data_IF_531569145706
#
_entry.id   IF_531569145706
#
_cell.length_a   1.000
_cell.length_b   1.000
_cell.length_c   1.000
_cell.angle_alpha   90.00
_cell.angle_beta   90.00
_cell.angle_gamma   90.00
#
_symmetry.space_group_name_H-M   'P 1'
#
loop_
_entity.id
_entity.type
_entity.pdbx_description
1 polymer ?
#
# COMPACT_ATOMS: atom_id res chain seq x y z
N UNK A 1 -3.12 -16.08 21.37
CA UNK A 1 -3.16 -14.95 20.59
C UNK A 1 -4.78 -14.73 19.88
N UNK A 2 -5.47 -15.62 19.58
CA UNK A 2 -6.82 -15.20 19.50
C UNK A 2 -7.71 -14.97 20.49
N UNK A 3 -7.88 -15.87 21.80
CA UNK A 3 -8.06 -15.28 23.05
C UNK A 3 -7.76 -14.33 23.31
N UNK A 4 -6.47 -13.58 23.33
CA UNK A 4 -6.06 -12.17 23.56
C UNK A 4 -6.52 -11.20 23.28
N UNK A 5 -7.11 -11.20 21.89
CA UNK A 5 -8.44 -10.07 20.98
C UNK A 5 -9.84 -10.42 21.48
N UNK A 6 -10.08 -11.68 21.67
CA UNK A 6 -11.42 -11.49 22.72
C UNK A 6 -10.99 -10.79 23.52
N UNK A 7 -10.53 -11.26 24.80
CA UNK A 7 -10.43 -10.62 25.79
C UNK A 7 -10.25 -8.58 25.19
N UNK A 8 -9.54 -8.56 24.33
CA UNK A 8 -9.55 -7.19 24.03
C UNK A 8 -10.67 -6.51 23.89
N UNK A 9 -11.74 -7.07 22.55
CA UNK A 9 -12.66 -6.71 22.26
C UNK A 9 -13.80 -6.79 23.46
N UNK A 10 -14.28 -7.41 24.18
CA UNK A 10 -14.27 -7.59 25.20
C UNK A 10 -14.74 -6.08 26.34
N UNK A 11 -12.80 -6.03 26.86
CA UNK A 11 -12.87 -4.53 27.32
C UNK A 11 -13.26 -3.58 26.49
N UNK A 12 -12.85 -3.25 24.95
CA UNK A 12 -13.08 -2.18 24.80
C UNK A 12 -14.47 -1.80 24.56
N UNK A 13 -15.31 -3.13 24.44
CA UNK A 13 -16.60 -2.98 24.20
C UNK A 13 -17.72 -2.80 25.81
N UNK A 14 -16.76 -2.91 27.23
CA UNK A 14 -17.09 -2.59 27.86
C UNK A 14 -16.78 -1.04 28.42
N UNK A 15 -15.86 -0.29 28.15
CA UNK A 15 -15.33 1.11 28.02
C UNK A 15 -16.63 2.02 28.52
N UNK A 16 -17.39 1.95 27.38
CA UNK A 16 -18.76 3.20 27.37
C UNK A 16 -19.60 2.95 28.51
N UNK A 17 -19.86 2.11 29.14
CA UNK A 17 -20.34 1.51 30.19
C UNK A 17 -19.97 1.27 31.73
N UNK A 18 -18.36 1.35 31.62
CA UNK A 18 -17.90 1.37 32.58
C UNK A 18 -18.43 2.04 33.76
N UNK A 19 -18.52 1.52 35.31
CA UNK A 19 -18.86 2.17 36.40
C UNK A 19 -20.37 3.46 36.46
N UNK A 20 -20.94 2.45 35.19
CA UNK A 20 -22.69 2.83 35.55
C UNK A 20 -23.21 1.80 36.19
N UNK A 21 -23.77 2.74 37.84
CA UNK A 21 -24.83 1.76 38.26
C UNK A 21 -25.72 1.35 37.49
N UNK A 22 -26.58 1.50 36.74
CA UNK A 22 -27.28 1.29 35.68
C UNK A 22 -26.57 1.00 34.21
N UNK A 23 -26.37 0.28 33.38
CA UNK A 23 -25.15 0.56 32.52
C UNK A 23 -26.41 0.06 31.18
N UNK A 24 -26.77 1.63 30.31
CA UNK A 24 -27.24 1.03 29.07
C UNK A 24 -26.51 0.24 28.14
N UNK A 25 -26.94 -0.17 27.30
CA UNK A 25 -26.28 -0.81 26.35
C UNK A 25 -24.54 0.11 25.38
N UNK A 26 -24.21 0.04 24.74
CA UNK A 26 -22.95 0.60 24.72
C UNK A 26 -23.76 1.81 22.68
N UNK A 27 -23.31 2.86 22.43
CA UNK A 27 -23.61 3.16 21.36
C UNK A 27 -23.43 2.28 19.83
N UNK A 28 -24.71 2.21 19.67
CA UNK A 28 -24.49 1.01 18.14
C UNK A 28 -23.55 1.46 17.18
N UNK A 29 -22.89 2.50 17.17
CA UNK A 29 -21.80 3.57 16.17
C UNK A 29 -20.48 2.71 16.97
N UNK A 30 -20.55 2.85 18.25
CA UNK A 30 -19.09 2.47 19.08
C UNK A 30 -19.39 0.60 18.70
N UNK A 31 -20.15 0.22 18.88
CA UNK A 31 -20.06 -1.09 18.64
C UNK A 31 -19.68 -1.48 17.36
N UNK A 32 -20.19 -1.19 16.30
CA UNK A 32 -19.80 -1.32 15.10
C UNK A 32 -18.56 -0.98 14.62
N UNK A 33 -18.09 -0.37 15.20
CA UNK A 33 -16.55 0.65 14.81
C UNK A 33 -15.51 -0.27 15.22
N UNK A 34 -15.87 -1.11 16.87
CA UNK A 34 -15.01 -2.23 17.29
C UNK A 34 -15.08 -3.12 16.64
N UNK A 35 -16.41 -3.84 16.19
CA UNK A 35 -16.45 -4.98 15.66
C UNK A 35 -15.65 -4.85 14.14
N UNK A 36 -15.46 -4.22 13.66
CA UNK A 36 -15.10 -3.73 12.37
C UNK A 36 -13.89 -4.03 12.27
N UNK A 37 -13.17 -2.91 13.23
CA UNK A 37 -11.79 -3.12 13.40
C UNK A 37 -11.16 -4.28 14.07
N UNK A 38 -12.11 -5.08 14.83
CA UNK A 38 -11.13 -6.40 15.51
C UNK A 38 -11.33 -7.14 14.48
N UNK A 39 -12.36 -7.78 13.42
CA UNK A 39 -12.45 -8.51 12.65
C UNK A 39 -11.79 -8.60 11.96
N UNK A 40 -10.80 -7.23 11.35
CA UNK A 40 -9.90 -7.32 10.18
C UNK A 40 -8.49 -7.37 10.63
N UNK A 41 -8.60 -7.14 12.64
CA UNK A 41 -7.02 -7.80 13.08
C UNK A 41 -7.20 -9.60 13.24
N UNK A 42 -8.62 -10.18 13.43
CA UNK A 42 -8.54 -11.22 13.26
C UNK A 42 -8.56 -11.92 12.51
N UNK A 43 -8.91 -11.63 10.88
CA UNK A 43 -8.69 -12.37 9.67
C UNK A 43 -7.46 -12.45 9.31
N UNK A 44 -6.49 -10.84 9.57
CA UNK A 44 -5.23 -10.77 9.65
C UNK A 44 -4.26 -12.03 10.46
N UNK A 45 -4.85 -11.97 11.98
CA UNK A 45 -4.18 -12.99 12.79
C UNK A 45 -4.53 -14.34 12.52
N UNK A 46 -5.41 -15.11 11.84
CA UNK A 46 -5.88 -16.20 11.40
C UNK A 46 -5.06 -16.60 10.32
N UNK A 47 -4.90 -15.69 9.58
CA UNK A 47 -3.96 -15.47 8.11
C UNK A 47 -2.61 -15.70 8.45
N UNK A 48 -1.69 -15.43 9.43
CA UNK A 48 -0.59 -15.54 9.84
C UNK A 48 -0.16 -16.78 10.67
N UNK A 49 -1.29 -17.38 11.73
CA UNK A 49 -1.50 -18.50 12.19
C UNK A 49 -1.78 -19.83 11.34
N UNK A 50 -2.21 -19.51 10.38
CA UNK A 50 -2.39 -20.52 9.22
C UNK A 50 -1.17 -21.50 9.11
N UNK A 51 -0.60 -22.92 8.89
CA UNK A 51 0.28 -23.36 8.67
C UNK A 51 0.47 -23.01 6.78
N UNK A 52 1.74 -22.97 6.68
CA UNK A 52 1.81 -22.45 5.03
C UNK A 52 2.09 -23.96 4.55
N UNK A 53 1.67 -24.92 4.86
CA UNK A 53 2.35 -26.40 4.24
C UNK A 53 1.03 -27.25 4.28
N UNK A 54 0.23 -27.42 3.26
CA UNK A 54 0.63 -27.21 1.77
C UNK A 54 0.42 -25.69 1.52
N UNK A 55 1.34 -25.41 0.10
CA UNK A 55 1.55 -23.96 -0.07
C UNK A 55 0.09 -23.49 -0.82
N UNK A 56 -0.64 -24.49 -1.47
CA UNK A 56 -2.14 -24.36 -1.70
C UNK A 56 -2.95 -23.55 -0.80
N UNK A 57 -3.03 -24.26 0.37
CA UNK A 57 -3.93 -23.37 1.57
C UNK A 57 -3.47 -21.94 1.71
N UNK A 58 -2.56 -21.74 1.47
CA UNK A 58 -2.21 -20.52 1.79
C UNK A 58 -2.82 -19.36 1.09
N UNK A 59 -2.59 -19.30 -0.05
CA UNK A 59 -4.00 -18.40 -0.50
C UNK A 59 -5.58 -18.71 -0.32
N UNK A 60 -5.94 -19.72 -0.29
CA UNK A 60 -7.29 -20.53 -0.75
C UNK A 60 -7.73 -19.28 0.75
N UNK A 61 -6.50 -19.72 1.98
CA UNK A 61 -7.46 -19.23 2.94
C UNK A 61 -7.16 -17.40 3.06
N UNK A 62 -6.33 -17.06 2.24
CA UNK A 62 -6.40 -15.91 1.96
C UNK A 62 -7.58 -14.74 1.13
N UNK A 63 -7.70 -15.56 0.14
CA UNK A 63 -9.17 -15.40 -0.68
C UNK A 63 -10.31 -15.58 0.40
N UNK A 64 -10.51 -16.57 1.45
CA UNK A 64 -11.52 -16.29 1.97
C UNK A 64 -11.53 -15.33 2.78
N UNK A 65 -10.59 -15.44 3.59
CA UNK A 65 -10.44 -13.90 5.21
C UNK A 65 -10.26 -13.21 4.19
N UNK A 66 -9.28 -12.82 3.51
CA UNK A 66 -9.01 -11.15 3.05
C UNK A 66 -9.93 -10.82 1.60
N UNK A 67 -10.02 -11.83 0.96
CA UNK A 67 -10.98 -11.57 -0.45
C UNK A 67 -10.68 -10.28 -1.01
N UNK A 68 -9.46 -10.20 -1.47
CA UNK A 68 -8.90 -9.53 -2.57
C UNK A 68 -7.54 -9.60 -3.66
N UNK A 69 -7.48 -9.18 -4.44
CA UNK A 69 -6.69 -9.79 -5.97
C UNK A 69 -5.41 -8.86 -5.51
N UNK A 70 -5.19 -7.86 -4.40
CA UNK A 70 -4.06 -7.67 -4.54
C UNK A 70 -2.77 -7.91 -3.93
N UNK A 71 -1.73 -8.25 -5.39
CA UNK A 71 -0.21 -8.94 -4.86
C UNK A 71 0.38 -8.16 -3.49
N UNK A 72 0.33 -6.57 -3.65
CA UNK A 72 0.70 -6.34 -2.53
C UNK A 72 0.34 -6.51 -1.06
N UNK A 73 -0.77 -6.39 -1.09
CA UNK A 73 -1.55 -7.08 0.15
C UNK A 73 -1.35 -8.20 0.82
N UNK A 74 -0.73 -8.93 -0.50
CA UNK A 74 -0.48 -10.51 -0.10
C UNK A 74 1.16 -10.71 0.37
N UNK A 75 1.50 -9.66 -0.53
CA UNK A 75 2.83 -9.28 0.17
C UNK A 75 3.24 -9.69 1.15
N UNK A 76 2.43 -8.14 1.70
CA UNK A 76 2.21 -7.56 3.31
C UNK A 76 2.49 -8.51 4.11
N UNK A 77 1.40 -9.74 4.24
CA UNK A 77 0.61 -10.46 4.60
C UNK A 77 2.01 -11.99 5.21
N UNK A 78 2.40 -12.35 3.66
CA UNK A 78 4.15 -13.23 3.26
C UNK A 78 4.73 -12.49 4.26
N UNK A 79 5.16 -11.46 4.29
CA UNK A 79 6.48 -10.67 5.30
C UNK A 79 6.05 -10.86 6.82
N UNK A 80 4.45 -10.56 7.29
CA UNK A 80 4.00 -10.44 8.29
C UNK A 80 4.20 -12.02 9.20
N UNK A 81 4.06 -13.00 8.91
CA UNK A 81 4.00 -14.57 8.80
C UNK A 81 5.33 -14.70 8.61
N UNK A 82 6.59 -14.13 8.03
CA UNK A 82 8.08 -14.33 8.50
C UNK A 82 8.23 -15.15 7.34
N UNK A 83 8.01 -15.63 5.79
CA UNK A 83 8.08 -16.38 4.95
C UNK A 83 9.54 -15.98 4.33
N UNK A 84 10.41 -16.94 3.94
CA UNK A 84 12.05 -16.42 2.94
C UNK A 84 11.55 -16.25 1.80
N UNK A 85 12.17 -15.47 0.98
CA UNK A 85 11.81 -14.61 -0.05
C UNK A 85 11.55 -15.93 -1.14
N UNK A 86 12.34 -17.32 -0.93
CA UNK A 86 11.89 -17.95 -2.27
C UNK A 86 10.11 -18.73 -2.22
N UNK A 87 9.96 -19.14 -0.72
CA UNK A 87 8.76 -19.62 -0.36
C UNK A 87 7.92 -18.79 -0.54
N UNK A 88 8.24 -16.97 -0.44
CA UNK A 88 7.16 -15.94 -1.11
C UNK A 88 6.51 -16.19 -2.20
N UNK A 89 8.29 -15.95 -3.57
CA UNK A 89 8.10 -15.73 -4.88
C UNK A 89 6.72 -16.92 -4.86
N UNK A 90 7.16 -18.55 -4.52
CA UNK A 90 6.36 -19.50 -5.32
C UNK A 90 4.39 -19.46 -4.89
N UNK A 91 4.35 -18.78 -3.38
CA UNK A 91 2.98 -18.37 -3.15
C UNK A 91 2.39 -17.48 -3.96
N UNK A 92 3.00 -16.61 -4.11
CA UNK A 92 2.75 -14.81 -4.98
C UNK A 92 2.29 -15.88 -6.39
N UNK A 93 3.47 -16.75 -7.61
CA UNK A 93 2.93 -17.28 -8.30
C UNK A 93 1.59 -18.57 -8.39
N UNK A 94 1.27 -19.17 -7.40
CA UNK A 94 -0.01 -19.43 -6.84
C UNK A 94 -1.29 -18.80 -7.29
N UNK A 95 -0.93 -17.39 -6.11
CA UNK A 95 -1.91 -16.77 -6.12
C UNK A 95 -2.36 -16.07 -6.81
N UNK A 96 -1.50 -15.36 -8.06
CA UNK A 96 -1.20 -15.10 -8.98
C UNK A 96 -2.60 -15.62 -10.12
N UNK A 97 -1.57 -16.78 -10.68
CA UNK A 97 -2.73 -18.23 -10.90
C UNK A 97 -4.28 -18.54 -10.61
N UNK A 98 -4.34 -18.21 -9.69
CA UNK A 98 -5.77 -18.60 -9.00
C UNK A 98 -6.61 -17.28 -9.10
N UNK A 99 -6.12 -15.93 -8.91
CA UNK A 99 -6.54 -14.33 -9.29
C UNK A 99 -7.34 -14.49 -10.35
N UNK A 100 -6.46 -15.05 -11.49
CA UNK A 100 -6.58 -14.97 -12.59
C UNK A 100 -8.15 -15.47 -13.26
N UNK A 101 -8.34 -16.74 -12.34
CA UNK A 101 -9.55 -17.54 -12.70
C UNK A 101 -10.72 -16.67 -12.10
N UNK A 102 -10.85 -16.13 -10.44
CA UNK A 102 -11.79 -15.78 -10.26
C UNK A 102 -12.24 -14.14 -10.52
N UNK A 103 -13.32 -13.74 -11.04
CA UNK A 103 -13.75 -12.27 -11.24
C UNK A 103 -14.62 -11.62 -10.44
N UNK A 104 -15.02 -12.53 -8.98
CA UNK A 104 -15.59 -12.04 -8.30
C UNK A 104 -15.10 -11.18 -7.26
N UNK A 105 -13.62 -11.26 -6.67
CA UNK A 105 -12.82 -11.04 -5.86
C UNK A 105 -12.69 -8.93 -5.89
N UNK A 106 -12.76 -8.51 -4.79
CA UNK A 106 -12.13 -7.30 -4.79
C UNK A 106 -10.81 -6.67 -5.06
N UNK A 107 -10.78 -6.09 -5.94
CA UNK A 107 -9.39 -5.79 -6.24
C UNK A 107 -8.47 -5.13 -5.37
N UNK A 108 -8.76 -4.64 -4.34
CA UNK A 108 -8.36 -4.10 -2.97
C UNK A 108 -8.93 -3.90 -1.89
N UNK A 109 -8.28 -5.32 -0.51
CA UNK A 109 -8.91 -4.89 0.50
C UNK A 109 -8.63 -4.11 1.41
N UNK A 110 -9.08 -2.98 2.18
CA UNK A 110 -9.09 -2.00 2.81
C UNK A 110 -8.42 -2.29 4.55
N UNK A 111 -8.49 -3.97 4.55
CA UNK A 111 -8.26 -4.50 5.52
C UNK A 111 -6.48 -4.28 5.59
N UNK A 112 -5.65 -4.03 4.47
CA UNK A 112 -4.44 -4.00 5.05
C UNK A 112 -3.31 -2.59 4.66
N UNK A 113 -4.87 -1.81 4.56
CA UNK A 113 -4.06 -0.25 4.32
C UNK A 113 -3.44 0.59 5.41
N UNK A 114 -3.56 0.16 6.75
CA UNK A 114 -3.04 0.47 7.77
C UNK A 114 -1.52 0.31 7.86
N UNK A 115 -1.19 -0.93 7.35
CA UNK A 115 0.18 -1.92 7.61
C UNK A 115 1.22 -0.73 6.52
N UNK A 116 1.89 -0.61 6.82
CA UNK A 116 3.49 -0.08 6.56
C UNK A 116 4.54 -0.71 6.92
N UNK A 117 4.89 -1.58 5.80
CA UNK A 117 6.11 -2.30 6.25
C UNK A 117 7.08 -1.59 5.84
N UNK A 118 7.74 -0.61 6.55
CA UNK A 118 9.22 -0.22 6.53
C UNK A 118 10.11 -1.67 6.58
N UNK A 119 10.92 -1.37 5.30
CA UNK A 119 11.62 -2.31 4.88
C UNK A 119 12.84 -1.51 6.03
N UNK A 120 13.34 -2.36 6.71
CA UNK A 120 14.99 -1.95 7.71
C UNK A 120 15.90 -1.85 6.35
N UNK A 121 16.08 -0.54 6.40
CA UNK A 121 17.28 0.00 5.36
C UNK A 121 18.41 0.04 5.81
N UNK A 122 19.07 -0.85 5.31
CA UNK A 122 20.21 -1.35 5.23
C UNK A 122 21.43 0.09 5.63
N UNK A 123 21.96 -0.11 6.67
CA UNK A 123 22.97 0.94 7.14
C UNK A 123 23.80 1.11 6.13
N UNK A 124 23.90 2.06 4.73
CA UNK A 124 24.90 2.66 4.36
C UNK A 124 26.21 3.01 5.00
N UNK A 125 26.85 2.23 4.70
CA UNK A 125 28.21 3.08 5.53
C UNK A 125 28.51 4.29 4.93
N UNK A 126 29.13 5.50 5.10
CA UNK A 126 29.74 6.99 4.85
C UNK A 126 30.75 6.28 3.94
N UNK A 127 31.05 5.99 3.02
CA UNK A 127 32.21 5.95 1.78
C UNK A 127 33.19 7.36 2.67
N UNK A 128 34.13 7.64 3.65
CA UNK A 128 34.89 8.60 3.81
C UNK A 128 35.78 7.81 4.86
N UNK A 129 36.83 6.55 4.10
CA UNK A 129 37.71 6.12 4.80
C UNK A 129 39.20 6.35 3.42
N UNK A 130 39.88 7.28 3.91
CA UNK A 130 40.76 7.72 2.51
C UNK A 130 41.68 6.61 2.26
N UNK A 131 42.22 5.56 0.65
CA UNK A 131 43.02 4.80 0.91
C UNK A 131 44.72 5.13 1.29
N UNK A 132 45.04 5.33 2.00
CA UNK A 132 46.00 5.72 2.32
C UNK A 132 47.40 4.94 1.78
N UNK A 133 47.14 4.06 1.41
CA UNK A 133 48.45 2.99 1.18
C UNK A 133 48.38 2.63 -0.61
N UNK A 134 48.86 4.13 -1.02
CA UNK A 134 49.41 3.72 -2.53
C UNK A 134 50.83 3.87 -3.26
N UNK A 135 51.37 2.46 -2.96
CA UNK A 135 52.97 2.76 -3.42
C UNK A 135 53.19 3.97 -5.14
N UNK A 136 54.11 4.73 -4.98
CA UNK A 136 53.91 5.16 -6.05
C UNK A 136 55.84 4.23 -7.23
N UNK A 137 55.45 4.70 -8.00
CA UNK A 137 56.87 4.25 -9.01
C UNK A 137 56.56 4.35 -10.63
N UNK A 138 57.70 4.51 -11.64
CA UNK A 138 57.31 5.89 -12.22
C UNK A 138 57.82 5.20 -13.63
N UNK A 139 57.05 6.31 -14.49
CA UNK A 139 57.79 6.57 -15.57
C UNK A 139 57.78 5.45 -16.46
N UNK A 140 57.02 5.50 -18.28
CA UNK A 140 57.60 6.23 -19.11
C UNK A 140 56.65 5.73 -20.69
N UNK A 141 56.36 6.86 -21.30
CA UNK A 141 56.72 7.09 -22.51
C UNK A 141 55.70 8.03 -23.57
N UNK A 142 56.41 8.98 -24.39
CA UNK A 142 55.84 9.92 -24.79
C UNK A 142 54.99 9.41 -26.02
N UNK A 143 54.36 9.98 -26.65
CA UNK A 143 54.77 10.97 -28.22
C UNK A 143 53.18 11.86 -28.84
N UNK A 144 54.17 12.69 -29.11
CA UNK A 144 53.85 13.80 -30.23
C UNK A 144 52.01 13.66 -30.54
N UNK A 145 51.75 14.89 -30.74
CA UNK A 145 51.23 15.80 -31.21
C UNK A 145 50.44 15.69 -32.50
N UNK A 146 49.13 16.26 -32.95
CA UNK A 146 48.66 17.41 -34.23
C UNK A 146 47.68 17.63 -34.34
N UNK A 147 46.72 19.03 -34.03
CA UNK A 147 46.06 19.51 -35.05
C UNK A 147 44.81 19.44 -35.74
N UNK A 148 44.07 20.46 -35.94
CA UNK A 148 43.26 20.72 -36.98
C UNK A 148 41.66 19.86 -36.87
N UNK A 149 40.47 21.05 -36.64
CA UNK A 149 39.93 22.23 -37.16
C UNK A 149 39.30 21.65 -38.49
N UNK A 150 38.10 22.56 -39.01
CA UNK A 150 37.26 22.35 -40.02
C UNK A 150 35.81 21.59 -39.35
N UNK A 151 34.88 22.08 -40.00
CA UNK A 151 33.86 23.37 -40.48
C UNK A 151 32.75 22.96 -40.83
N UNK A 152 31.30 24.04 -40.70
CA UNK A 152 30.22 24.01 -41.04
C UNK A 152 29.23 22.98 -40.25
N UNK A 153 27.67 23.53 -40.86
CA UNK A 153 26.72 24.15 -40.88
C UNK A 153 25.44 23.96 -41.04
N UNK A 154 24.96 24.67 -40.09
CA UNK A 154 23.37 24.45 -40.53
C UNK A 154 22.10 23.49 -39.76
N UNK A 155 21.33 23.80 -38.90
CA UNK A 155 19.95 23.78 -39.29
C UNK A 155 18.90 24.27 -38.04
N UNK A 156 18.07 25.20 -37.97
CA UNK A 156 16.95 25.41 -37.57
C UNK A 156 16.15 23.87 -36.41
N UNK A 157 15.78 24.61 -35.29
CA UNK A 157 14.62 24.46 -35.30
C UNK A 157 14.38 24.97 -33.61
N UNK A 158 13.19 26.39 -33.51
CA UNK A 158 12.29 26.44 -32.47
C UNK A 158 11.58 25.89 -32.15
N UNK A 159 11.50 25.35 -30.93
CA UNK A 159 9.95 25.45 -30.41
C UNK A 159 10.35 25.30 -28.44
N UNK A 160 9.79 26.68 -27.69
CA UNK A 160 9.36 26.70 -26.34
C UNK A 160 7.53 26.17 -26.71
N UNK A 161 7.73 25.89 -25.71
CA UNK A 161 5.53 25.87 -25.28
C UNK A 161 5.15 24.35 -24.78
N UNK A 162 5.99 24.25 -23.93
CA UNK A 162 4.73 22.66 -22.75
C UNK A 162 4.67 23.04 -21.97
N UNK A 163 4.45 24.47 -21.15
CA UNK A 163 4.09 25.08 -19.92
C UNK A 163 2.51 25.47 -19.97
N UNK A 164 1.86 24.88 -20.05
CA UNK A 164 0.05 25.35 -20.49
C UNK A 164 -0.96 24.32 -20.45
N UNK A 165 -0.76 23.49 -19.37
CA UNK A 165 -1.92 22.38 -19.08
C UNK A 165 -2.34 22.46 -17.72
N UNK A 166 -2.15 23.37 -16.43
CA UNK A 166 -2.34 23.52 -15.25
C UNK A 166 -3.11 25.06 -15.08
N UNK A 167 -4.56 25.13 -15.43
CA UNK A 167 -4.83 26.22 -14.61
C UNK A 167 -6.80 26.22 -15.60
N UNK A 168 -7.49 24.83 -16.20
CA UNK A 168 -8.68 25.14 -16.12
C UNK A 168 -9.81 23.76 -15.75
N UNK A 169 -9.64 23.47 -14.26
CA UNK A 169 -10.26 22.74 -13.58
C UNK A 169 -11.24 23.98 -12.81
N UNK A 170 -11.53 24.65 -12.95
CA UNK A 170 -12.39 25.16 -12.05
C UNK A 170 -13.58 26.19 -12.78
N UNK A 171 -14.68 25.84 -12.69
CA UNK A 171 -15.91 26.15 -12.68
C UNK A 171 -16.82 25.06 -12.05
N UNK A 172 -17.10 25.14 -11.10
CA UNK A 172 -18.46 24.72 -10.91
C UNK A 172 -19.94 25.77 -10.66
N UNK A 173 -20.40 25.47 -11.43
CA UNK A 173 -21.90 26.46 -11.69
C UNK A 173 -22.93 26.17 -11.03
N UNK A 174 -23.48 25.84 -9.55
CA UNK A 174 -24.32 26.38 -8.73
C UNK A 174 -25.73 26.78 -9.99
N UNK A 175 -26.24 25.91 -10.30
CA UNK A 175 -27.56 26.26 -11.04
C UNK A 175 -28.80 26.11 -9.77
N UNK A 176 -29.41 26.85 -9.35
CA UNK A 176 -30.08 27.06 -8.33
C UNK A 176 -31.89 26.70 -8.83
N UNK A 177 -31.95 25.86 -9.06
CA UNK A 177 -33.28 25.41 -9.70
C UNK A 177 -34.61 26.00 -8.77
N UNK A 178 -35.16 26.90 -8.71
CA UNK A 178 -36.74 27.56 -8.00
C UNK A 178 -37.59 26.62 -8.34
N UNK A 179 -37.96 25.71 -7.59
CA UNK A 179 -39.44 25.36 -7.99
C UNK A 179 -40.86 25.86 -7.42
N UNK A 180 -41.64 26.96 -8.10
CA UNK A 180 -42.24 27.38 -7.40
C UNK A 180 -43.15 26.84 -8.44
N UNK A 181 -44.23 25.95 -7.73
CA UNK A 181 -45.77 25.54 -8.66
C UNK A 181 -46.08 25.84 -6.73
N UNK A 182 -47.22 27.31 -6.65
CA UNK A 182 -48.95 27.25 -6.98
C UNK A 182 -49.28 25.83 -6.10
N UNK A 183 -50.59 27.32 -5.66
CA UNK A 183 -52.14 26.72 -4.98
C UNK A 183 -52.93 26.11 -5.74
N UNK A 184 -54.05 25.36 -5.54
CA UNK A 184 -55.16 25.23 -5.43
C UNK A 184 -55.77 24.21 -4.42
N UNK A 185 -56.40 24.33 -3.13
CA UNK A 185 -57.86 24.52 -3.59
C UNK A 185 -58.09 23.16 -3.44
N UNK A 186 -58.55 22.27 -2.53
CA UNK A 186 -60.20 22.57 -2.49
C UNK A 186 -60.52 21.18 -1.10
N UNK A 187 -61.21 21.54 0.06
CA UNK A 187 -62.20 21.04 1.02
C UNK A 187 -62.09 19.44 1.01
#
# INVERSE_FOLDING_TARGET
MLLDIHALKTSILEMPTMGMENPAPPPTTFTKIVNKGIGKIEAILKMILTPHDPPEGLSENYILLIGDKNINNFQKILELKGLRRNEQQQLIEQFQQRVADDTTLSENSNILSSINISQSIAPSLPSSFPTLFTNPSPSSNANYQSSQTIGGSNSDKSAANKFESVRKIMTVSWRRNDSSNKKEDEK
#
